data_IF_453610328260
#
_entry.id   IF_453610328260
#
_cell.length_a   1.000
_cell.length_b   1.000
_cell.length_c   1.000
_cell.angle_alpha   90.00
_cell.angle_beta   90.00
_cell.angle_gamma   90.00
#
_symmetry.space_group_name_H-M   'P 1'
#
loop_
_entity.id
_entity.type
_entity.pdbx_description
1 polymer ?
#
# COMPACT_ATOMS: atom_id res chain seq x y z
N UNK A 1 -5.34 -5.12 -3.83
CA UNK A 1 -3.77 -5.54 -3.86
C UNK A 1 -3.23 -4.28 -4.51
N UNK A 2 -1.94 -3.77 -4.25
CA UNK A 2 -1.56 -3.05 -5.61
C UNK A 2 0.10 -3.95 -5.36
N UNK A 3 0.37 -3.61 -7.36
CA UNK A 3 1.92 -4.59 -7.53
C UNK A 3 2.73 -3.71 -7.10
N UNK A 4 4.01 -3.87 -6.62
CA UNK A 4 5.28 -3.30 -6.56
C UNK A 4 6.20 -3.83 -7.71
N UNK A 5 6.25 -5.09 -7.79
CA UNK A 5 6.99 -5.62 -9.26
C UNK A 5 6.31 -7.05 -9.47
N UNK A 6 6.82 -7.08 -10.97
CA UNK A 6 6.17 -8.08 -11.31
C UNK A 6 7.23 -8.64 -12.16
N UNK A 7 7.45 -10.67 -12.04
CA UNK A 7 7.97 -11.25 -12.64
C UNK A 7 7.10 -12.28 -13.25
N UNK A 8 7.92 -13.30 -14.01
CA UNK A 8 7.43 -14.25 -14.97
C UNK A 8 6.05 -14.68 -14.65
N UNK A 9 6.21 -15.39 -13.58
CA UNK A 9 5.58 -16.51 -12.49
C UNK A 9 4.99 -15.48 -11.58
N UNK A 10 5.02 -14.85 -10.97
CA UNK A 10 4.70 -13.88 -9.97
C UNK A 10 4.70 -12.67 -9.96
N UNK A 11 3.83 -11.83 -8.99
CA UNK A 11 3.68 -10.39 -8.94
C UNK A 11 3.82 -10.23 -7.26
N UNK A 12 4.74 -9.29 -7.26
CA UNK A 12 5.54 -8.85 -5.47
C UNK A 12 3.94 -7.60 -5.51
N UNK A 13 3.48 -7.62 -4.52
CA UNK A 13 2.26 -6.72 -4.14
C UNK A 13 2.41 -6.25 -2.74
N UNK A 14 2.01 -5.25 -2.52
CA UNK A 14 1.58 -4.44 -0.95
C UNK A 14 0.06 -5.33 -1.07
N UNK A 15 -0.06 -5.40 0.23
CA UNK A 15 -1.74 -5.06 1.27
C UNK A 15 -2.00 -3.38 1.06
N UNK A 16 -3.03 -3.14 0.81
CA UNK A 16 -3.75 -2.29 0.23
C UNK A 16 -5.06 -2.61 1.51
N UNK A 17 -4.66 -1.77 2.56
CA UNK A 17 -5.23 -1.79 4.21
C UNK A 17 -6.92 -1.51 4.21
N UNK A 18 -7.56 -1.56 3.28
CA UNK A 18 -9.03 -0.74 2.32
C UNK A 18 -10.25 -1.34 3.70
N UNK A 19 -10.32 -2.63 4.25
CA UNK A 19 -10.91 -2.76 4.78
C UNK A 19 -10.62 -3.45 6.40
N UNK A 20 -9.24 -3.74 6.25
CA UNK A 20 -8.70 -4.15 7.84
C UNK A 20 -8.69 -2.91 9.21
N UNK A 21 -9.20 -1.87 8.91
CA UNK A 21 -9.60 -1.02 9.78
C UNK A 21 -10.81 -0.75 10.32
N UNK A 22 -11.62 -1.02 9.00
CA UNK A 22 -12.91 -0.72 9.56
C UNK A 22 -13.43 0.52 9.42
N UNK A 23 -12.82 1.27 8.15
CA UNK A 23 -12.45 2.87 7.54
C UNK A 23 -11.81 3.66 8.37
N UNK A 24 -11.21 3.03 9.73
CA UNK A 24 -10.27 4.21 10.52
C UNK A 24 -8.77 4.56 9.96
N UNK A 25 -8.89 3.66 8.75
CA UNK A 25 -6.98 4.58 8.66
C UNK A 25 -6.07 4.04 9.36
N UNK A 26 -5.35 4.71 9.45
CA UNK A 26 -3.91 4.58 10.60
C UNK A 26 -4.61 4.48 12.16
N UNK A 27 -6.32 4.85 11.99
CA UNK A 27 -6.45 4.86 13.95
C UNK A 27 -6.94 3.66 14.50
N UNK A 28 -6.36 2.92 13.32
CA UNK A 28 -6.77 1.30 13.87
C UNK A 28 -6.15 0.39 15.74
N UNK A 29 -6.49 -0.18 16.03
CA UNK A 29 -5.86 -0.22 17.52
C UNK A 29 -4.87 -1.79 16.99
N UNK A 30 -3.74 -1.03 17.51
CA UNK A 30 -2.31 -2.31 17.15
C UNK A 30 -1.95 -1.87 15.99
N UNK A 31 -2.38 -0.96 15.25
CA UNK A 31 -1.26 -0.50 14.11
C UNK A 31 -0.17 0.42 14.26
N UNK A 32 1.17 -0.13 13.49
CA UNK A 32 2.47 0.82 13.75
C UNK A 32 2.22 2.15 12.53
N UNK A 33 1.94 3.06 12.99
CA UNK A 33 1.93 4.31 11.78
C UNK A 33 3.08 4.60 11.26
N UNK A 34 4.45 3.72 11.71
CA UNK A 34 5.63 3.83 11.00
C UNK A 34 5.80 2.86 10.40
N UNK A 35 5.27 2.30 9.77
CA UNK A 35 5.29 0.77 8.76
C UNK A 35 4.39 1.24 7.41
N UNK A 36 3.92 2.04 7.58
CA UNK A 36 2.40 2.29 7.03
C UNK A 36 2.87 3.76 6.22
N UNK A 37 2.19 3.73 4.74
CA UNK A 37 2.20 4.66 3.84
C UNK A 37 0.78 4.85 3.20
N UNK A 38 0.88 6.14 3.00
CA UNK A 38 -0.83 6.88 2.34
C UNK A 38 -0.55 6.52 0.64
N UNK A 39 -1.56 5.33 0.36
CA UNK A 39 -1.35 5.40 -1.38
C UNK A 39 -2.88 6.06 -1.78
N UNK A 40 -2.68 6.54 -2.86
CA UNK A 40 -3.57 7.65 -3.34
C UNK A 40 -3.36 7.24 -4.62
N UNK A 41 -4.74 7.53 -5.83
CA UNK A 41 -4.65 7.28 -7.41
C UNK A 41 -4.29 8.71 -7.96
N UNK A 42 -3.39 8.10 -9.04
CA UNK A 42 -2.63 9.19 -9.64
C UNK A 42 -4.02 10.09 -10.16
N UNK A 43 -3.12 11.87 -10.09
CA UNK A 43 -3.80 12.61 -10.10
C UNK A 43 -4.88 12.92 -9.13
N UNK A 44 -5.46 12.17 -7.77
CA UNK A 44 -5.20 12.50 -6.94
C UNK A 44 -4.45 13.53 -6.18
N UNK A 45 -5.00 14.37 -4.94
CA UNK A 45 -3.98 14.46 -3.82
C UNK A 45 -4.29 13.55 -2.65
N UNK A 46 -3.11 13.30 -1.68
CA UNK A 46 -3.17 12.61 -0.78
C UNK A 46 -3.71 13.07 0.31
N UNK A 47 -4.78 12.20 1.26
CA UNK A 47 -5.74 13.25 2.09
C UNK A 47 -5.72 12.09 3.03
N UNK A 48 -5.43 12.58 4.34
CA UNK A 48 -4.99 11.99 5.94
C UNK A 48 -6.79 12.20 6.64
N UNK A 49 -6.72 11.21 7.00
CA UNK A 49 -8.34 11.31 7.74
C UNK A 49 -8.02 12.15 9.04
N UNK A 50 -9.12 12.88 10.04
CA UNK A 50 -9.53 14.08 10.83
C UNK A 50 -8.53 12.64 11.90
N UNK A 51 -7.76 13.15 12.46
CA UNK A 51 -7.09 12.75 14.03
C UNK A 51 -6.09 11.24 13.09
N UNK A 52 -5.84 11.09 12.13
CA UNK A 52 -4.93 10.15 12.13
C UNK A 52 -3.21 10.33 12.35
N UNK A 53 -2.56 9.86 13.01
CA UNK A 53 -1.07 9.71 13.10
C UNK A 53 -0.34 9.92 11.97
N UNK A 54 0.88 10.57 11.60
CA UNK A 54 1.52 10.92 10.46
C UNK A 54 2.27 9.84 10.15
N UNK A 55 1.58 9.36 8.67
CA UNK A 55 2.77 7.87 8.03
C UNK A 55 4.12 7.94 8.47
N UNK A 56 4.53 7.14 8.45
CA UNK A 56 5.95 6.79 8.39
C UNK A 56 6.52 7.05 7.46
N UNK A 57 6.02 6.67 6.15
CA UNK A 57 6.42 6.88 4.16
C UNK A 57 5.80 8.11 3.84
N UNK A 58 6.10 8.92 3.24
CA UNK A 58 5.44 9.58 1.77
C UNK A 58 4.35 8.88 1.54
N UNK A 59 3.46 9.67 1.33
CA UNK A 59 2.22 9.12 0.39
C UNK A 59 2.78 8.48 -1.30
N UNK A 60 2.31 7.54 -1.41
CA UNK A 60 2.74 6.74 -2.88
C UNK A 60 1.45 7.02 -3.91
N UNK A 61 1.66 7.10 -4.83
CA UNK A 61 0.61 7.12 -6.58
C UNK A 61 0.83 5.68 -6.61
N UNK A 62 -0.71 5.23 -6.94
CA UNK A 62 -1.00 4.09 -7.78
C UNK A 62 -1.90 4.14 -9.22
N UNK A 63 -1.61 3.57 -10.29
CA UNK A 63 -2.14 3.80 -11.26
C UNK A 63 -3.46 2.30 -11.24
N UNK A 64 -4.76 2.75 -11.13
CA UNK A 64 -5.45 1.97 -10.65
C UNK A 64 -6.53 1.25 -12.06
N UNK A 65 -6.58 0.25 -11.61
CA UNK A 65 -7.15 -0.67 -13.03
C UNK A 65 -8.50 -0.67 -13.34
N UNK A 66 -9.12 -0.37 -12.27
CA UNK A 66 -10.07 0.02 -12.37
C UNK A 66 -11.52 1.20 -12.49
N UNK A 67 -11.81 1.61 -13.55
CA UNK A 67 -11.70 2.89 -13.94
C UNK A 67 -13.29 3.32 -13.22
N UNK A 68 -14.32 2.03 -12.84
CA UNK A 68 -15.09 2.34 -11.88
C UNK A 68 -14.74 2.34 -10.26
N UNK A 69 -14.17 2.30 -9.86
CA UNK A 69 -13.43 1.60 -8.54
C UNK A 69 -12.62 2.76 -8.21
N UNK A 70 -13.01 4.18 -7.61
CA UNK A 70 -11.91 4.92 -6.62
C UNK A 70 -10.99 4.58 -5.68
N UNK A 71 -10.12 4.86 -5.57
CA UNK A 71 -9.35 4.25 -4.40
C UNK A 71 -10.23 4.72 -2.87
N UNK A 72 -10.37 4.31 -1.65
CA UNK A 72 -10.71 5.23 -0.54
C UNK A 72 -9.91 5.57 -0.12
N UNK A 73 -10.28 6.82 0.59
CA UNK A 73 -9.37 7.66 1.07
C UNK A 73 -8.68 6.94 2.62
N UNK A 74 -9.35 5.88 3.11
CA UNK A 74 -8.61 5.48 4.19
C UNK A 74 -7.60 3.92 3.80
N UNK A 75 -7.57 4.39 2.36
CA UNK A 75 -6.46 3.47 1.90
C UNK A 75 -4.83 3.63 2.61
N UNK A 76 -4.63 2.28 3.27
CA UNK A 76 -3.47 2.84 3.76
C UNK A 76 -2.44 1.49 3.37
N UNK A 77 -0.86 1.48 2.92
CA UNK A 77 0.13 0.38 2.59
C UNK A 77 0.89 0.45 3.87
N UNK A 78 0.47 -1.11 3.84
CA UNK A 78 1.91 -1.74 5.39
C UNK A 78 2.88 -2.40 4.17
N UNK A 79 3.96 -1.86 4.38
CA UNK A 79 5.43 -2.15 4.01
C UNK A 79 6.05 -3.29 4.70
N UNK A 80 5.67 -3.61 5.94
CA UNK A 80 6.25 -4.63 6.45
C UNK A 80 5.76 -5.82 6.08
N UNK A 81 4.42 -5.81 5.48
CA UNK A 81 3.71 -7.33 4.41
C UNK A 81 3.48 -7.16 3.28
N UNK A 82 4.86 -7.36 2.42
CA UNK A 82 4.65 -8.40 1.09
C UNK A 82 4.03 -9.31 0.89
N UNK A 83 2.93 -9.41 -0.10
CA UNK A 83 2.47 -10.77 -0.39
C UNK A 83 3.13 -10.89 -2.12
N UNK A 84 3.52 -12.33 -1.81
CA UNK A 84 3.65 -12.81 -3.46
C UNK A 84 2.11 -13.19 -4.25
N UNK A 85 1.59 -13.21 -4.91
CA UNK A 85 0.45 -13.17 -6.10
C UNK A 85 0.95 -14.10 -6.98
N UNK A 86 0.63 -15.24 -7.27
CA UNK A 86 1.08 -16.04 -8.61
C UNK A 86 0.27 -15.76 -9.80
N UNK A 87 0.46 -16.18 -10.80
CA UNK A 87 -0.80 -15.16 -11.28
C UNK A 87 -1.77 -16.34 -12.01
N UNK A 88 -1.81 -17.86 -11.32
CA UNK A 88 -2.96 -18.79 -11.87
C UNK A 88 -3.78 -18.29 -10.62
N UNK A 89 -3.47 -17.68 -9.36
CA UNK A 89 -4.44 -17.29 -7.97
C UNK A 89 -5.41 -16.28 -7.91
N UNK A 90 -7.11 -16.67 -8.21
CA UNK A 90 -7.51 -15.18 -8.55
C UNK A 90 -7.37 -14.19 -7.46
N UNK A 91 -7.06 -13.04 -7.56
CA UNK A 91 -6.88 -12.01 -6.08
C UNK A 91 -7.22 -10.89 -7.45
N UNK A 92 -7.78 -10.01 -6.14
CA UNK A 92 -8.26 -8.67 -6.75
C UNK A 92 -7.49 -7.86 -6.60
N UNK A 93 -6.65 -7.22 -8.15
CA UNK A 93 -5.38 -6.44 -7.99
C UNK A 93 -6.09 -4.93 -8.66
N UNK A 94 -6.17 -3.81 -7.63
CA UNK A 94 -6.45 -2.86 -7.59
C UNK A 94 -5.79 -2.10 -8.03
N UNK A 95 -4.69 -1.88 -8.66
CA UNK A 95 -3.80 -0.96 -9.42
C UNK A 95 -2.57 -1.35 -9.43
N UNK A 96 -1.48 -0.80 -9.61
CA UNK A 96 0.29 -0.74 -9.41
C UNK A 96 0.53 0.69 -9.01
N UNK A 97 1.55 0.54 -8.27
CA UNK A 97 2.06 1.59 -8.08
C UNK A 97 3.14 2.68 -9.30
N UNK A 98 3.31 3.79 -9.23
CA UNK A 98 3.79 4.21 -10.26
C UNK A 98 5.18 4.34 -10.30
N UNK A 99 5.88 4.09 -11.10
CA UNK A 99 7.28 3.99 -11.62
C UNK A 99 8.38 4.95 -10.55
N UNK A 100 7.43 6.28 -10.99
CA UNK A 100 8.11 7.28 -10.03
C UNK A 100 8.12 7.40 -8.45
N UNK A 101 7.32 7.19 -7.95
CA UNK A 101 7.37 6.37 -6.23
C UNK A 101 8.01 5.11 -5.81
N UNK A 102 8.41 4.42 -7.03
CA UNK A 102 8.77 3.45 -6.77
C UNK A 102 10.24 3.07 -5.49
N UNK A 103 11.05 4.26 -5.54
CA UNK A 103 11.95 4.11 -5.15
C UNK A 103 11.86 4.27 -3.54
N UNK A 104 10.92 5.11 -3.20
CA UNK A 104 9.94 5.47 -1.85
C UNK A 104 9.56 3.90 -1.41
N UNK A 105 8.93 3.61 -2.25
CA UNK A 105 8.54 1.85 -1.76
C UNK A 105 9.36 0.81 -1.71
N UNK A 106 10.38 1.02 -2.45
CA UNK A 106 11.57 -0.55 -1.86
C UNK A 106 12.22 0.08 -0.62
N UNK A 107 12.57 1.83 -0.37
CA UNK A 107 13.13 1.76 0.73
C UNK A 107 11.85 1.83 2.17
N UNK A 108 11.03 1.91 2.21
CA UNK A 108 10.03 1.93 3.09
C UNK A 108 9.85 -0.13 3.36
N UNK A 109 10.30 -0.62 1.96
CA UNK A 109 10.06 -2.06 2.60
C UNK A 109 11.36 -2.64 2.74
N UNK A 110 12.63 -2.18 2.20
CA UNK A 110 14.21 -2.50 3.19
C UNK A 110 14.01 -2.24 4.44
N UNK A 111 13.59 -1.05 4.79
CA UNK A 111 13.17 -0.50 6.05
C UNK A 111 12.89 -0.81 6.97
N UNK A 112 11.75 -1.55 6.57
CA UNK A 112 10.65 -2.35 7.34
C UNK A 112 11.15 -3.78 7.50
N UNK A 113 12.10 -4.19 6.35
CA UNK A 113 12.49 -5.90 6.31
C UNK A 113 13.65 -5.98 7.54
N UNK A 114 14.20 -4.73 7.46
CA UNK A 114 15.74 -4.63 8.99
C UNK A 114 15.45 -4.73 10.27
N UNK A 115 14.16 -3.92 10.62
CA UNK A 115 13.59 -3.68 11.69
C UNK A 115 12.98 -5.14 11.94
N UNK A 116 12.60 -6.08 11.22
CA UNK A 116 12.00 -7.40 11.75
C UNK A 116 13.10 -8.03 12.66
N UNK A 117 11.98 -8.91 13.82
CA UNK A 117 13.05 -9.53 15.02
C UNK A 117 13.56 -10.93 14.10
N UNK A 118 14.72 -11.67 14.56
CA UNK A 118 15.33 -12.62 13.82
C UNK A 118 15.22 -13.51 15.02
#
# INVERSE_FOLDING_TARGET
MVVIAKDESHSTCVQVSIRTYGGRGLLAEGLNPHKHGIIHEVGTNPRRLDGEPAAGYPPVRAAIFHQDKVMPVESRVDYSKLVRVEHNVPVLIMGEVVQEDFDDVSLAVDECWLHKRH
#
